data_IF_200112038757
#
_entry.id   IF_200112038757
#
_cell.length_a   1.000
_cell.length_b   1.000
_cell.length_c   1.000
_cell.angle_alpha   90.00
_cell.angle_beta   90.00
_cell.angle_gamma   90.00
#
_symmetry.space_group_name_H-M   'P 1'
#
loop_
_entity.id
_entity.type
_entity.pdbx_description
1 polymer ?
#
# COMPACT_ATOMS: atom_id res chain seq x y z
N UNK A 1 16.27 12.87 -1.71
CA UNK A 1 14.85 12.61 -1.23
C UNK A 1 13.76 12.86 -2.20
N UNK A 2 13.47 12.33 -3.26
CA UNK A 2 12.42 11.72 -4.07
C UNK A 2 12.38 10.27 -3.87
N UNK A 3 14.10 9.65 -3.97
CA UNK A 3 13.86 8.44 -4.51
C UNK A 3 13.63 7.30 -3.00
N UNK A 4 13.17 7.62 -1.95
CA UNK A 4 12.72 7.00 -0.63
C UNK A 4 11.31 7.03 -0.80
N UNK A 5 10.92 7.66 -1.01
CA UNK A 5 9.16 7.92 -0.68
C UNK A 5 8.74 6.91 -2.42
N UNK A 6 9.40 7.21 -3.36
CA UNK A 6 8.82 6.16 -4.89
C UNK A 6 9.20 4.67 -4.03
N UNK A 7 10.19 4.59 -3.52
CA UNK A 7 10.11 3.22 -3.22
C UNK A 7 9.18 2.83 -2.14
N UNK A 8 8.48 3.96 -1.44
CA UNK A 8 7.84 3.35 -0.44
C UNK A 8 6.16 3.31 -0.92
N UNK A 9 6.21 3.99 -1.48
CA UNK A 9 4.92 4.23 -2.82
C UNK A 9 4.89 2.69 -3.77
N UNK A 10 5.64 2.02 -4.25
CA UNK A 10 6.05 1.10 -4.77
C UNK A 10 5.57 -0.30 -4.23
N UNK A 11 6.34 -0.25 -2.71
CA UNK A 11 6.49 -1.23 -2.05
C UNK A 11 4.73 -1.21 -1.39
N UNK A 12 4.24 -0.07 -0.95
CA UNK A 12 2.90 0.21 -0.63
C UNK A 12 2.49 -0.55 -1.64
N UNK A 13 2.07 -0.15 -2.98
CA UNK A 13 1.25 -1.03 -4.04
C UNK A 13 1.62 -2.49 -4.03
N UNK A 14 2.59 -2.92 -4.03
CA UNK A 14 2.92 -4.12 -4.28
C UNK A 14 1.91 -5.15 -2.77
N UNK A 15 2.33 -4.25 -1.78
CA UNK A 15 1.59 -4.60 -0.31
C UNK A 15 0.37 -5.00 -0.62
N UNK A 16 -0.39 -3.63 -1.10
CA UNK A 16 -2.13 -3.57 -1.77
C UNK A 16 -2.27 -4.65 -2.41
N UNK A 17 -1.59 -4.90 -3.51
CA UNK A 17 -1.97 -6.30 -4.20
C UNK A 17 -2.15 -7.34 -3.10
N UNK A 18 -0.85 -7.69 -3.18
CA UNK A 18 -0.74 -9.02 -1.89
C UNK A 18 -1.91 -9.32 -1.07
N UNK A 19 -2.44 -8.11 -0.41
CA UNK A 19 -3.41 -7.63 0.76
C UNK A 19 -4.89 -8.17 0.28
N UNK A 20 -4.57 -7.98 -1.47
CA UNK A 20 -6.21 -8.14 -1.88
C UNK A 20 -6.55 -9.91 -1.99
N UNK A 21 -5.25 -10.61 -2.07
CA UNK A 21 -5.63 -12.16 -2.25
C UNK A 21 -5.15 -12.85 -1.17
N UNK A 22 -4.81 -12.37 0.11
CA UNK A 22 -3.85 -12.92 1.05
C UNK A 22 -4.18 -12.13 2.71
N UNK A 23 -5.63 -12.80 2.95
CA UNK A 23 -6.14 -12.04 4.30
C UNK A 23 -5.24 -11.92 5.39
N UNK A 24 -4.46 -12.32 5.52
CA UNK A 24 -3.38 -12.35 6.80
C UNK A 24 -2.53 -10.90 6.23
N UNK A 25 -2.76 -10.55 4.75
CA UNK A 25 -1.70 -9.28 4.81
C UNK A 25 -2.64 -8.30 5.23
N UNK A 26 -2.79 -7.52 5.99
CA UNK A 26 -3.86 -6.53 6.47
C UNK A 26 -3.11 -5.13 5.73
N UNK A 27 -4.40 -4.42 5.01
CA UNK A 27 -3.34 -3.63 4.33
C UNK A 27 -3.56 -1.88 5.45
N UNK A 28 -4.60 -1.58 6.24
CA UNK A 28 -4.52 -1.01 7.39
C UNK A 28 -3.71 -1.37 8.09
N UNK A 29 -3.04 -2.29 8.57
CA UNK A 29 -2.21 -2.70 9.82
C UNK A 29 -0.87 -1.93 8.97
N UNK A 30 -0.46 -2.12 7.53
CA UNK A 30 0.51 -1.94 6.86
C UNK A 30 0.46 -0.24 6.68
N UNK A 31 -0.44 0.57 6.63
CA UNK A 31 -0.52 2.01 6.52
C UNK A 31 -0.04 2.13 7.88
N UNK A 32 -0.90 1.95 9.33
CA UNK A 32 -0.87 2.33 10.79
C UNK A 32 0.93 1.96 10.65
N UNK A 33 1.64 0.85 10.41
CA UNK A 33 2.73 0.81 10.83
C UNK A 33 3.94 1.48 10.18
N UNK A 34 3.63 1.70 8.86
CA UNK A 34 4.24 2.93 7.77
C UNK A 34 3.87 4.49 8.72
N UNK A 35 3.01 4.57 9.09
CA UNK A 35 2.77 5.59 9.55
C UNK A 35 3.42 5.85 11.09
N UNK A 36 3.62 5.05 11.62
CA UNK A 36 4.09 4.83 13.25
C UNK A 36 5.84 4.96 13.09
N UNK A 37 6.46 4.56 11.94
CA UNK A 37 7.96 4.08 11.63
C UNK A 37 8.51 5.01 10.80
N UNK A 38 7.92 5.62 10.17
CA UNK A 38 8.60 6.87 8.75
C UNK A 38 8.08 8.56 9.32
N UNK A 39 8.70 9.50 9.17
CA UNK A 39 8.63 10.87 9.02
C UNK A 39 8.93 11.61 7.87
N UNK A 40 8.49 12.59 7.84
CA UNK A 40 8.00 13.40 6.55
C UNK A 40 7.59 12.96 5.29
N UNK A 41 6.81 11.99 5.27
CA UNK A 41 5.96 11.92 3.70
C UNK A 41 4.47 12.10 3.95
N UNK A 42 3.49 11.84 2.76
CA UNK A 42 2.19 12.57 3.05
C UNK A 42 1.16 10.96 3.09
N UNK A 43 1.01 10.80 4.16
CA UNK A 43 0.18 9.28 4.85
C UNK A 43 -0.75 9.08 3.49
N UNK A 44 -1.66 10.03 3.34
CA UNK A 44 -2.86 9.86 2.76
C UNK A 44 -2.56 9.44 1.08
N UNK A 45 -0.99 10.03 0.89
CA UNK A 45 -0.78 9.29 -0.70
C UNK A 45 -0.36 7.51 -0.78
N UNK A 46 0.43 7.28 0.49
CA UNK A 46 0.45 5.67 0.92
C UNK A 46 -0.96 5.23 0.97
N UNK A 47 -1.77 5.67 1.91
CA UNK A 47 -2.99 4.81 1.91
C UNK A 47 -3.64 4.59 0.45
N UNK A 48 -3.94 5.63 -0.23
CA UNK A 48 -4.36 5.69 -1.64
C UNK A 48 -3.89 5.00 -2.87
N UNK A 49 -2.11 5.12 -3.08
CA UNK A 49 -1.46 3.95 -3.29
C UNK A 49 -1.86 2.73 -2.93
N UNK A 50 -2.22 2.23 -1.79
CA UNK A 50 -2.52 1.07 -1.12
C UNK A 50 -3.74 0.55 -1.45
N UNK A 51 -4.82 1.52 -1.46
CA UNK A 51 -6.28 1.34 -2.26
C UNK A 51 -6.35 1.10 -3.97
N UNK A 52 -5.52 1.83 -4.44
CA UNK A 52 -5.47 1.46 -5.82
C UNK A 52 -4.72 -0.30 -6.20
N UNK A 53 -3.74 -0.65 -4.79
CA UNK A 53 -2.94 -1.51 -5.28
C UNK A 53 -4.36 -3.04 -4.94
N UNK A 54 -5.14 -2.51 -3.80
CA UNK A 54 -5.96 -3.78 -3.80
C UNK A 54 -7.34 -3.58 -4.22
N UNK A 55 -7.69 -2.56 -5.60
CA UNK A 55 -8.48 -2.79 -6.54
C UNK A 55 -7.93 -2.92 -7.47
N UNK A 56 -6.73 -3.07 -8.10
CA UNK A 56 -5.88 -3.72 -8.97
C UNK A 56 -6.09 -5.48 -8.99
N UNK A 57 -5.55 -5.96 -7.56
CA UNK A 57 -5.28 -7.15 -7.67
C UNK A 57 -6.39 -7.71 -7.16
N UNK A 58 -7.68 -7.14 -7.13
CA UNK A 58 -9.01 -7.60 -7.33
C UNK A 58 -9.34 -7.75 -8.42
N UNK A 59 -9.03 -7.37 -9.49
CA UNK A 59 -9.41 -7.49 -11.21
C UNK A 59 -9.63 -8.79 -11.37
N UNK A 60 -8.90 -9.96 -10.93
CA UNK A 60 -8.74 -11.18 -11.54
C UNK A 60 -10.33 -12.14 -10.84
N UNK A 61 -10.67 -11.82 -10.22
CA UNK A 61 -11.71 -11.79 -9.35
C UNK A 61 -13.00 -11.19 -9.62
N UNK A 62 -12.92 -10.12 -10.68
CA UNK A 62 -14.50 -9.63 -11.26
C UNK A 62 -14.39 -9.57 -12.50
N UNK A 63 -13.44 -10.35 -13.38
CA UNK A 63 -13.81 -10.78 -14.60
C UNK A 63 -15.44 -12.09 -15.23
#
# INVERSE_FOLDING_TARGET
MGGDVLKLLLATFGVGVVSSVFPLVNMEVYVGGVAATMDDFNIWLVALVGGIGQSVGKLPWYE
#
